data_IF_310519508443
#
_entry.id   IF_310519508443
#
_cell.length_a   1.000
_cell.length_b   1.000
_cell.length_c   1.000
_cell.angle_alpha   90.00
_cell.angle_beta   90.00
_cell.angle_gamma   90.00
#
_symmetry.space_group_name_H-M   'P 1'
#
loop_
_entity.id
_entity.type
_entity.pdbx_description
1 polymer ?
#
# COMPACT_ATOMS: atom_id res chain seq x y z
N UNK A 1 0.32 -4.15 -13.59
CA UNK A 1 -1.23 -4.60 -13.53
C UNK A 1 -2.08 -3.43 -13.77
N UNK A 2 -3.37 -4.04 -13.86
CA UNK A 2 -4.32 -3.27 -14.41
C UNK A 2 -4.14 -1.59 -13.78
N UNK A 3 -4.57 -1.48 -13.06
CA UNK A 3 -4.82 -0.52 -11.63
C UNK A 3 -3.83 0.77 -12.22
N UNK A 4 -2.45 0.18 -12.23
CA UNK A 4 -1.71 1.38 -12.49
C UNK A 4 -1.23 1.85 -14.37
N UNK A 5 -1.38 0.66 -15.12
CA UNK A 5 -1.83 1.51 -16.33
C UNK A 5 -2.74 1.50 -16.74
N UNK A 6 -4.05 1.80 -16.10
CA UNK A 6 -5.16 2.27 -16.39
C UNK A 6 -5.07 3.78 -16.23
N UNK A 7 -4.42 4.39 -15.09
CA UNK A 7 -4.29 5.13 -14.51
C UNK A 7 -2.71 6.26 -15.41
N UNK A 8 -2.02 5.46 -15.62
CA UNK A 8 -0.86 6.06 -16.83
C UNK A 8 -1.70 6.43 -18.04
N UNK A 9 -2.75 5.61 -18.46
CA UNK A 9 -3.56 6.24 -19.93
C UNK A 9 -4.76 7.23 -19.54
N UNK A 10 -4.70 7.46 -18.36
CA UNK A 10 -5.53 8.10 -18.23
C UNK A 10 -5.05 9.74 -18.14
N UNK A 11 -3.47 9.54 -17.37
CA UNK A 11 -2.59 10.67 -17.36
C UNK A 11 -2.51 11.09 -18.83
N UNK A 12 -2.16 9.82 -19.55
CA UNK A 12 -1.68 10.38 -20.83
C UNK A 12 -2.86 11.56 -21.56
N UNK A 13 -3.68 10.48 -21.73
CA UNK A 13 -5.36 11.27 -22.46
C UNK A 13 -5.87 12.40 -22.18
N UNK A 14 -5.24 13.15 -20.55
CA UNK A 14 -5.75 13.99 -19.88
C UNK A 14 -4.52 15.11 -19.93
N UNK A 15 -3.47 14.81 -20.35
CA UNK A 15 -2.10 15.87 -20.23
C UNK A 15 -2.54 16.58 -20.86
N UNK A 16 -3.58 17.30 -21.68
CA UNK A 16 -3.22 18.55 -22.17
C UNK A 16 -4.79 19.30 -21.82
N UNK A 17 -5.65 18.56 -21.38
CA UNK A 17 -7.15 18.78 -20.12
C UNK A 17 -6.73 19.97 -19.30
N UNK A 18 -7.59 20.91 -19.48
CA UNK A 18 -7.92 21.92 -17.82
C UNK A 18 -8.32 20.74 -16.57
N UNK A 19 -7.88 19.80 -16.40
CA UNK A 19 -8.79 19.15 -15.11
C UNK A 19 -9.16 20.06 -13.94
N UNK A 20 -9.55 19.99 -13.51
CA UNK A 20 -9.96 21.17 -11.91
C UNK A 20 -9.31 19.72 -10.82
N UNK A 21 -9.54 18.26 -11.03
CA UNK A 21 -9.07 17.78 -10.03
C UNK A 21 -8.70 16.35 -10.46
N UNK A 22 -7.81 15.82 -10.28
CA UNK A 22 -7.36 14.20 -10.27
C UNK A 22 -7.09 13.47 -9.73
N UNK A 23 -8.30 12.59 -9.29
CA UNK A 23 -8.32 12.33 -7.71
C UNK A 23 -7.73 10.12 -7.99
N UNK A 24 -7.07 9.76 -7.50
CA UNK A 24 -6.65 8.30 -7.73
C UNK A 24 -6.97 7.37 -6.32
N UNK A 25 -7.46 6.17 -6.48
CA UNK A 25 -8.09 5.49 -4.95
C UNK A 25 -6.84 4.55 -4.98
N UNK A 26 -5.74 4.97 -4.19
CA UNK A 26 -4.78 4.00 -3.79
C UNK A 26 -5.41 3.36 -2.24
N UNK A 27 -4.34 2.30 -1.65
CA UNK A 27 -4.82 2.00 -0.66
C UNK A 27 -3.83 1.86 0.32
N UNK A 28 -4.04 2.13 1.86
CA UNK A 28 -3.15 1.71 2.93
C UNK A 28 -2.06 0.43 2.66
N UNK A 29 -2.24 0.09 2.06
CA UNK A 29 -1.19 -1.21 1.87
C UNK A 29 -0.50 -0.62 0.94
N UNK A 30 -0.04 0.36 0.23
CA UNK A 30 1.00 0.81 -0.64
C UNK A 30 2.16 1.52 0.20
N UNK A 31 1.25 1.74 1.69
CA UNK A 31 1.96 2.78 2.86
C UNK A 31 2.61 1.48 4.37
N UNK A 32 1.87 0.54 4.19
CA UNK A 32 1.91 -0.36 5.56
C UNK A 32 2.14 -1.73 4.80
N UNK A 33 1.99 -2.37 3.52
CA UNK A 33 2.24 -3.33 2.76
C UNK A 33 0.69 -4.18 3.11
N UNK A 34 0.89 -5.49 2.41
CA UNK A 34 -0.27 -6.27 2.72
C UNK A 34 0.15 -7.55 2.56
N UNK A 35 -0.15 -8.82 3.06
CA UNK A 35 0.36 -10.33 2.86
C UNK A 35 -0.13 -10.72 2.06
N UNK A 36 0.90 -11.32 1.57
CA UNK A 36 0.32 -12.24 0.00
C UNK A 36 -0.09 -11.19 -0.88
N UNK A 37 -0.31 -10.01 -0.84
CA UNK A 37 -0.46 -8.86 -1.89
C UNK A 37 0.36 -7.90 -2.64
N UNK A 38 1.89 -8.06 -2.70
CA UNK A 38 2.67 -7.53 -2.93
C UNK A 38 2.59 -6.49 -4.44
N UNK A 39 1.68 -7.22 -5.65
CA UNK A 39 1.20 -6.97 -6.63
C UNK A 39 0.60 -5.70 -6.64
N UNK A 40 -0.82 -5.84 -5.37
CA UNK A 40 -2.08 -4.88 -5.22
C UNK A 40 -1.09 -3.72 -4.32
N UNK A 41 0.10 -4.27 -3.62
CA UNK A 41 0.58 -3.22 -3.13
C UNK A 41 1.42 -2.18 -4.42
N UNK A 42 1.90 -2.66 -4.98
CA UNK A 42 2.96 -2.15 -6.16
C UNK A 42 1.89 -1.40 -6.98
N UNK A 43 0.86 -2.03 -6.93
CA UNK A 43 0.22 -0.92 -8.07
C UNK A 43 -0.71 0.24 -7.66
N UNK A 44 -0.98 0.21 -5.99
CA UNK A 44 -1.29 1.37 -5.62
C UNK A 44 -0.03 2.06 -5.34
N UNK A 45 1.39 2.01 -5.03
CA UNK A 45 2.45 2.72 -5.11
C UNK A 45 2.26 3.18 -6.34
N UNK A 46 2.30 2.78 -7.31
CA UNK A 46 2.33 3.59 -9.02
C UNK A 46 1.14 4.84 -8.68
N UNK A 47 -0.02 4.47 -8.26
CA UNK A 47 -1.31 5.95 -7.78
C UNK A 47 -0.41 6.93 -7.23
N UNK A 48 0.26 6.89 -6.12
CA UNK A 48 0.57 7.34 -5.20
C UNK A 48 1.71 8.67 -5.99
N UNK A 49 2.84 7.13 -6.19
CA UNK A 49 3.96 8.16 -7.35
C UNK A 49 3.87 9.26 -8.89
N UNK A 50 2.30 8.85 -9.18
CA UNK A 50 1.82 9.38 -10.24
C UNK A 50 1.33 10.80 -9.47
N UNK A 51 0.35 10.96 -8.58
CA UNK A 51 -0.05 11.85 -7.83
C UNK A 51 1.01 13.19 -7.56
N UNK A 52 1.97 12.43 -6.96
CA UNK A 52 3.33 13.17 -6.19
C UNK A 52 3.85 13.66 -8.06
N UNK A 53 4.56 13.67 -8.65
CA UNK A 53 4.64 13.90 -10.04
C UNK A 53 3.59 14.58 -10.81
N UNK A 54 2.80 14.18 -11.10
CA UNK A 54 1.88 15.70 -11.45
C UNK A 54 1.86 16.64 -10.60
N UNK A 55 1.72 16.42 -9.52
CA UNK A 55 2.24 17.61 -8.47
C UNK A 55 3.04 18.45 -8.44
N UNK A 56 4.00 17.83 -8.64
CA UNK A 56 5.60 18.14 -8.93
C UNK A 56 5.74 19.41 -10.30
N UNK A 57 5.18 19.04 -11.19
CA UNK A 57 5.14 19.58 -12.54
C UNK A 57 3.86 20.45 -12.33
N UNK A 58 3.59 21.24 -11.87
CA UNK A 58 2.15 22.22 -11.20
C UNK A 58 0.88 21.43 -11.76
N UNK A 59 0.35 20.00 -12.09
CA UNK A 59 -0.67 19.29 -12.32
C UNK A 59 -1.67 19.28 -11.03
N UNK A 60 -2.81 19.36 -10.80
CA UNK A 60 -3.56 18.85 -9.94
C UNK A 60 -3.77 17.79 -10.16
N UNK A 61 -3.68 16.80 -8.85
CA UNK A 61 -3.53 15.47 -8.56
C UNK A 61 -3.63 15.59 -6.86
N UNK A 62 -4.20 13.90 -6.39
CA UNK A 62 -4.21 13.52 -5.50
C UNK A 62 -4.44 12.11 -5.33
N UNK A 63 -3.35 11.16 -4.67
CA UNK A 63 -3.98 9.77 -3.99
C UNK A 63 -4.16 9.64 -3.50
N UNK A 64 -5.46 9.16 -3.13
CA UNK A 64 -6.17 8.64 -1.46
C UNK A 64 -5.55 7.45 -0.97
N UNK A 65 -5.32 7.23 -0.51
CA UNK A 65 -4.83 5.62 0.16
C UNK A 65 -5.93 5.06 1.42
N UNK A 66 -6.75 4.44 0.90
CA UNK A 66 -7.90 4.36 1.62
C UNK A 66 -7.56 2.50 2.40
N UNK A 67 -8.32 3.03 3.67
CA UNK A 67 -8.18 1.60 4.66
C UNK A 67 -9.58 0.77 3.88
N UNK A 68 -9.92 -0.26 5.15
CA UNK A 68 -11.26 -1.10 4.62
C UNK A 68 -12.20 -0.20 5.05
N UNK A 69 -12.70 0.09 4.25
CA UNK A 69 -14.25 0.48 4.38
C UNK A 69 -15.63 0.05 5.17
N UNK A 70 -16.34 0.58 5.95
CA UNK A 70 -16.84 -0.27 6.82
C UNK A 70 -18.48 -0.60 6.23
N UNK A 71 -19.06 0.20 5.03
CA UNK A 71 -20.74 -0.39 4.38
C UNK A 71 -20.07 -1.12 3.21
N UNK A 72 -18.84 -1.25 2.52
CA UNK A 72 -18.24 -1.42 1.06
C UNK A 72 -17.19 -1.80 0.91
N UNK A 73 -16.65 -3.05 -0.03
CA UNK A 73 -16.00 -3.36 -0.29
C UNK A 73 -15.20 -5.12 -0.12
N UNK A 74 -13.92 -4.83 -0.45
CA UNK A 74 -13.64 -6.51 -0.52
C UNK A 74 -13.06 -7.04 1.59
N UNK A 75 -13.19 -6.37 2.01
CA UNK A 75 -13.65 -6.11 3.86
C UNK A 75 -14.29 -6.34 4.29
N UNK A 76 -15.66 -6.27 3.41
CA UNK A 76 -17.12 -6.18 4.09
C UNK A 76 -17.52 -7.74 5.02
N UNK A 77 -16.68 -8.56 5.29
CA UNK A 77 -16.96 -9.97 5.46
C UNK A 77 -16.77 -9.57 7.29
N UNK A 78 -17.35 -9.80 7.99
CA UNK A 78 -17.21 -9.53 9.89
C UNK A 78 -16.21 -10.47 10.20
N UNK A 79 -15.37 -11.66 9.43
CA UNK A 79 -14.37 -12.25 10.41
C UNK A 79 -13.29 -11.05 9.98
N UNK A 80 -12.95 -10.71 8.66
CA UNK A 80 -11.95 -9.56 8.10
C UNK A 80 -12.17 -8.32 8.85
N UNK A 81 -13.30 -8.09 9.36
CA UNK A 81 -13.41 -6.94 10.23
C UNK A 81 -12.85 -7.03 11.99
N UNK A 82 -12.93 -8.12 11.97
CA UNK A 82 -12.94 -8.61 13.59
C UNK A 82 -11.06 -8.56 14.02
N UNK A 83 -10.33 -9.37 12.76
CA UNK A 83 -9.13 -9.43 12.49
C UNK A 83 -8.57 -8.03 12.71
N UNK A 84 -8.73 -6.76 11.92
CA UNK A 84 -8.31 -6.07 11.52
C UNK A 84 -8.71 -4.85 12.67
N UNK A 85 -9.80 -4.86 13.50
CA UNK A 85 -9.91 -4.30 14.80
C UNK A 85 -8.85 -4.97 15.66
N UNK A 86 -8.92 -5.97 16.06
CA UNK A 86 -7.83 -6.75 17.04
C UNK A 86 -6.71 -6.25 16.52
N UNK A 87 -5.89 -6.20 15.25
CA UNK A 87 -4.69 -5.59 15.25
C UNK A 87 -4.74 -4.32 14.93
N UNK A 88 -5.87 -3.41 15.52
CA UNK A 88 -5.63 -1.74 15.67
C UNK A 88 -6.26 -0.82 14.88
N UNK A 89 -6.42 -1.55 13.38
CA UNK A 89 -7.07 -0.90 12.11
C UNK A 89 -8.46 -0.85 12.37
N UNK A 90 -9.06 0.47 12.31
CA UNK A 90 -10.60 1.02 11.86
C UNK A 90 -11.20 0.85 10.84
N UNK A 91 -12.17 1.23 10.62
CA UNK A 91 -12.99 0.65 9.66
C UNK A 91 -13.26 2.41 8.85
N UNK A 92 -13.08 2.81 7.77
CA UNK A 92 -13.40 3.89 7.44
C UNK A 92 -15.29 4.19 6.88
N UNK A 93 -16.08 4.85 7.33
CA UNK A 93 -17.26 5.05 7.47
C UNK A 93 -17.09 5.90 6.67
N UNK A 94 -18.86 6.11 5.90
CA UNK A 94 -18.74 6.97 4.33
C UNK A 94 -18.44 8.54 4.88
N UNK A 95 -19.46 8.77 5.43
CA UNK A 95 -19.25 10.51 6.37
C UNK A 95 -17.66 10.85 6.64
N UNK A 96 -17.04 9.64 6.84
CA UNK A 96 -15.42 10.23 6.63
C UNK A 96 -14.27 9.88 5.79
N UNK A 97 -15.13 9.06 5.08
CA UNK A 97 -14.72 9.00 3.31
C UNK A 97 -14.86 10.43 2.24
N UNK A 98 -15.79 10.78 2.43
CA UNK A 98 -16.81 12.11 1.60
C UNK A 98 -15.80 13.32 2.29
N UNK A 99 -15.76 13.18 3.72
CA UNK A 99 -14.54 14.59 3.96
C UNK A 99 -13.28 14.14 3.54
N UNK A 100 -12.67 13.32 3.14
CA UNK A 100 -11.56 12.74 3.24
C UNK A 100 -11.30 13.29 1.75
N UNK A 101 -12.48 12.65 0.95
CA UNK A 101 -12.41 12.88 -0.53
C UNK A 101 -11.99 15.04 -0.83
N UNK A 102 -13.17 15.46 -0.13
CA UNK A 102 -13.27 16.85 -0.04
C UNK A 102 -11.73 17.31 0.18
N UNK A 103 -11.37 17.09 1.46
CA UNK A 103 -10.13 17.75 1.78
C UNK A 103 -8.75 17.21 0.59
N UNK A 104 -9.07 15.85 -0.22
CA UNK A 104 -8.05 15.33 -1.13
C UNK A 104 -7.88 16.37 -2.13
N UNK A 105 -9.01 17.23 -2.71
CA UNK A 105 -8.88 18.10 -3.76
C UNK A 105 -9.11 19.38 -3.23
N UNK A 106 -8.65 19.95 -2.40
CA UNK A 106 -8.23 21.29 -1.60
C UNK A 106 -6.71 21.50 -2.68
N UNK A 107 -6.31 22.75 -2.83
CA UNK A 107 -5.14 22.89 -3.12
C UNK A 107 -4.20 22.95 -2.59
N UNK A 108 -4.23 22.96 -1.04
CA UNK A 108 -3.08 22.82 -0.18
C UNK A 108 -3.06 21.54 0.39
N UNK A 109 -3.95 20.42 -0.19
CA UNK A 109 -3.64 18.84 0.27
C UNK A 109 -2.73 18.43 -0.19
N UNK A 110 -1.68 17.22 0.78
CA UNK A 110 -0.73 17.00 -0.03
C UNK A 110 -1.32 15.92 -1.25
N UNK A 111 -0.37 15.36 -2.12
CA UNK A 111 0.00 14.83 -3.40
C UNK A 111 -0.53 12.93 -2.69
N UNK A 112 -0.69 12.74 -1.61
CA UNK A 112 -0.67 11.49 -1.14
C UNK A 112 -1.49 11.67 0.26
N UNK A 113 -2.50 11.08 0.59
CA UNK A 113 -3.59 11.48 1.97
C UNK A 113 -4.18 9.93 2.44
N UNK A 114 -3.35 8.94 3.28
CA UNK A 114 -3.80 8.32 4.14
C UNK A 114 -5.13 8.52 4.81
N UNK A 115 -6.19 7.39 4.72
CA UNK A 115 -7.00 7.31 5.31
C UNK A 115 -8.03 6.25 6.32
N UNK A 116 -7.55 6.15 7.25
CA UNK A 116 -7.81 4.93 7.95
C UNK A 116 -7.95 5.42 9.78
N UNK A 117 -8.85 4.89 10.14
CA UNK A 117 -8.57 4.79 11.75
C UNK A 117 -7.77 4.25 12.45
N UNK A 118 -7.00 4.44 12.86
CA UNK A 118 -5.61 3.78 13.79
C UNK A 118 -5.58 3.85 14.98
N UNK A 119 -5.54 2.75 16.03
CA UNK A 119 -5.18 2.54 17.34
C UNK A 119 -3.99 2.06 17.52
N UNK A 120 -3.33 3.56 17.16
CA UNK A 120 -1.17 3.30 17.34
C UNK A 120 -0.65 2.73 18.75
N UNK A 121 -1.32 2.75 19.69
CA UNK A 121 -1.06 1.64 20.92
C UNK A 121 -1.34 0.79 21.03
N UNK A 122 -2.43 -0.19 19.85
CA UNK A 122 -2.35 -1.37 19.31
C UNK A 122 -1.14 -2.01 18.51
N UNK A 123 -1.32 -0.98 17.49
CA UNK A 123 -0.48 -1.17 15.94
C UNK A 123 0.97 -1.40 16.28
N UNK A 124 1.68 -0.48 17.44
CA UNK A 124 2.93 0.03 17.90
C UNK A 124 3.30 -0.93 18.84
N UNK A 125 2.38 -1.48 19.65
CA UNK A 125 2.71 -1.89 20.98
C UNK A 125 3.66 -3.19 21.23
N UNK A 126 4.64 -3.02 21.66
CA UNK A 126 5.67 -4.00 21.57
C UNK A 126 6.38 -4.04 20.96
N UNK A 127 6.35 -3.61 19.92
CA UNK A 127 7.80 -3.50 18.98
C UNK A 127 8.48 -2.41 18.30
N UNK A 128 9.56 -1.85 17.94
CA UNK A 128 10.21 -0.46 17.66
C UNK A 128 9.44 0.24 16.54
N UNK A 129 8.53 0.98 16.60
CA UNK A 129 8.15 1.92 15.36
C UNK A 129 8.91 2.16 14.26
N UNK A 130 8.65 1.87 12.94
CA UNK A 130 9.57 1.94 11.86
C UNK A 130 9.67 3.37 11.98
N UNK A 131 10.81 4.06 11.64
CA UNK A 131 11.01 5.40 11.61
C UNK A 131 10.07 6.42 10.84
N UNK A 132 9.26 6.14 10.17
CA UNK A 132 8.02 6.61 9.09
C UNK A 132 6.60 6.94 10.10
N UNK A 133 6.66 6.00 11.27
CA UNK A 133 5.68 5.84 12.20
C UNK A 133 6.12 6.64 13.43
N UNK A 134 7.52 6.78 14.36
CA UNK A 134 7.78 7.46 14.99
C UNK A 134 7.06 8.33 15.72
N UNK A 135 6.28 9.25 14.88
CA UNK A 135 5.37 10.51 15.62
C UNK A 135 4.40 10.07 15.57
N UNK A 136 4.00 8.51 15.76
CA UNK A 136 2.98 7.83 16.34
C UNK A 136 2.91 7.17 17.49
N UNK A 137 4.45 6.54 18.25
CA UNK A 137 4.84 5.72 18.66
C UNK A 137 4.51 6.28 20.27
N UNK A 138 4.72 7.61 20.36
CA UNK A 138 4.62 8.90 21.46
C UNK A 138 2.72 9.21 21.87
N UNK A 139 2.31 8.72 21.23
CA UNK A 139 0.46 8.96 21.19
C UNK A 139 0.28 7.40 22.26
N UNK A 140 1.03 6.45 21.91
CA UNK A 140 0.60 5.68 22.89
C UNK A 140 0.40 5.36 24.32
N UNK A 141 -0.27 5.15 24.98
CA UNK A 141 -0.22 5.07 26.44
C UNK A 141 0.40 4.84 27.32
N UNK A 142 1.49 5.19 27.97
CA UNK A 142 2.83 4.24 28.90
C UNK A 142 2.01 3.34 29.74
N UNK A 143 1.83 2.02 29.21
CA UNK A 143 1.99 1.09 30.13
C UNK A 143 3.47 1.34 31.38
N UNK A 144 3.04 1.46 32.54
CA UNK A 144 4.45 1.58 33.41
C UNK A 144 5.05 0.63 33.41
N UNK A 145 5.98 0.68 33.97
CA UNK A 145 7.65 0.00 34.00
C UNK A 145 7.66 -1.59 33.74
N UNK A 146 7.85 -2.05 32.55
CA UNK A 146 7.69 -3.48 32.88
C UNK A 146 8.98 -3.78 33.39
N UNK A 147 9.88 -4.85 33.94
CA UNK A 147 10.78 -5.23 34.80
C UNK A 147 11.45 -5.60 33.40
N UNK A 148 12.87 -5.17 33.28
CA UNK A 148 14.02 -5.57 32.62
C UNK A 148 14.13 -6.93 32.68
N UNK A 149 13.67 -8.03 32.06
CA UNK A 149 14.06 -9.72 31.70
C UNK A 149 14.53 -9.53 30.10
N UNK A 150 15.68 -9.62 30.91
CA UNK A 150 16.46 -9.62 29.29
C UNK A 150 16.14 -10.96 28.23
N UNK A 151 15.02 -10.67 27.53
CA UNK A 151 15.22 -11.96 26.49
C UNK A 151 15.79 -11.45 25.15
N UNK A 152 17.06 -12.09 25.24
CA UNK A 152 17.78 -11.95 23.63
C UNK A 152 16.62 -12.57 22.78
N UNK A 153 15.80 -11.69 21.98
CA UNK A 153 15.09 -12.28 20.75
C UNK A 153 16.27 -11.80 19.73
N UNK A 154 16.65 -13.48 19.34
CA UNK A 154 17.54 -13.67 18.12
C UNK A 154 16.97 -12.47 16.65
N UNK A 155 17.38 -11.32 16.26
CA UNK A 155 17.02 -10.91 15.45
C UNK A 155 17.42 -11.95 14.19
N UNK A 156 16.12 -12.46 13.70
CA UNK A 156 16.19 -13.13 12.69
C UNK A 156 15.90 -12.12 12.05
N UNK A 157 16.64 -11.04 11.26
CA UNK A 157 16.35 -10.55 10.16
C UNK A 157 15.91 -10.91 8.96
N UNK A 158 14.60 -11.23 8.23
CA UNK A 158 14.03 -11.64 7.37
C UNK A 158 14.73 -10.86 6.32
N UNK A 159 15.97 -11.71 6.28
CA UNK A 159 16.74 -10.94 4.73
C UNK A 159 16.06 -11.75 3.94
N UNK A 160 15.19 -11.32 2.85
CA UNK A 160 14.67 -12.35 1.90
C UNK A 160 15.87 -11.99 0.55
N UNK A 161 16.47 -13.33 1.04
CA UNK A 161 17.67 -13.24 0.29
C UNK A 161 17.64 -13.40 -1.58
N UNK A 162 18.17 -13.05 -1.93
CA UNK A 162 18.15 -12.72 -3.64
C UNK A 162 17.58 -14.75 -4.36
N UNK A 163 18.30 -15.25 -3.09
CA UNK A 163 17.71 -17.03 -4.00
C UNK A 163 16.26 -16.87 -3.82
N UNK A 164 15.64 -16.51 -2.50
CA UNK A 164 14.55 -16.70 -1.70
C UNK A 164 13.21 -15.84 -3.04
N UNK A 165 13.57 -14.65 -3.51
CA UNK A 165 13.02 -13.89 -4.41
C UNK A 165 13.02 -14.42 -5.72
N UNK A 166 14.55 -15.53 -5.92
CA UNK A 166 14.55 -16.02 -7.79
C UNK A 166 13.27 -17.14 -7.22
N UNK A 167 13.33 -17.60 -6.22
CA UNK A 167 13.12 -19.63 -5.82
C UNK A 167 11.09 -18.80 -6.27
N UNK A 168 11.01 -17.70 -5.28
CA UNK A 168 9.21 -16.99 -5.59
C UNK A 168 9.23 -17.53 -7.42
N UNK A 169 10.01 -16.37 -7.80
CA UNK A 169 9.21 -15.91 -9.12
C UNK A 169 9.82 -17.33 -9.98
N UNK A 170 11.03 -18.28 -9.71
CA UNK A 170 10.84 -19.66 -10.68
C UNK A 170 9.33 -20.12 -10.04
N UNK A 171 8.60 -20.50 -8.76
CA UNK A 171 7.60 -21.32 -8.92
C UNK A 171 6.14 -20.45 -9.63
N UNK A 172 6.26 -19.07 -9.23
CA UNK A 172 5.51 -18.75 -10.38
C UNK A 172 4.97 -18.33 -11.71
N UNK A 173 6.55 -18.40 -12.59
CA UNK A 173 7.02 -19.00 -13.73
C UNK A 173 6.66 -20.08 -14.36
N UNK A 174 6.60 -21.21 -13.70
CA UNK A 174 6.56 -22.27 -14.21
C UNK A 174 7.85 -22.96 -14.51
N UNK A 175 8.82 -22.47 -14.68
CA UNK A 175 9.80 -22.52 -15.29
C UNK A 175 11.43 -22.21 -14.61
N UNK A 176 12.31 -23.34 -15.30
CA UNK A 176 13.90 -23.33 -14.65
C UNK A 176 14.61 -21.90 -15.47
N UNK A 177 14.60 -21.13 -14.40
CA UNK A 177 15.42 -19.40 -15.08
C UNK A 177 16.60 -20.09 -14.25
N UNK A 178 17.21 -19.33 -14.65
CA UNK A 178 19.27 -19.37 -14.36
C UNK A 178 19.01 -17.83 -13.50
N UNK A 179 19.69 -17.58 -12.40
CA UNK A 179 19.81 -16.27 -11.72
C UNK A 179 20.27 -15.16 -12.46
N UNK A 180 20.80 -15.33 -13.87
CA UNK A 180 21.30 -14.56 -14.81
C UNK A 180 20.12 -13.95 -15.15
N UNK A 181 18.83 -14.58 -15.80
CA UNK A 181 17.70 -14.28 -16.55
C UNK A 181 17.25 -13.43 -16.49
N UNK A 182 17.27 -12.30 -17.58
CA UNK A 182 16.74 -10.69 -17.51
C UNK A 182 15.00 -11.20 -16.53
N UNK A 183 14.70 -10.06 -15.49
CA UNK A 183 13.74 -9.65 -14.99
C UNK A 183 12.32 -9.82 -16.51
N UNK A 184 12.78 -9.11 -17.64
CA UNK A 184 11.83 -8.82 -18.60
C UNK A 184 11.57 -10.35 -19.62
N UNK A 185 12.59 -11.33 -19.79
CA UNK A 185 11.58 -12.41 -19.73
C UNK A 185 11.10 -13.17 -18.70
N UNK A 186 11.02 -13.04 -17.49
CA UNK A 186 10.03 -13.90 -16.95
C UNK A 186 9.06 -13.14 -17.01
N UNK A 187 8.71 -11.85 -17.19
CA UNK A 187 7.51 -11.38 -17.79
C UNK A 187 7.00 -11.75 -18.89
N UNK A 188 7.70 -12.11 -20.14
CA UNK A 188 7.18 -12.56 -21.13
C UNK A 188 6.78 -13.96 -20.95
N UNK A 189 7.08 -14.87 -20.21
CA UNK A 189 7.12 -16.36 -19.91
C UNK A 189 5.73 -16.08 -19.05
N UNK A 190 6.13 -15.41 -18.26
CA UNK A 190 4.10 -15.18 -17.23
C UNK A 190 2.70 -14.67 -18.12
N UNK A 191 3.10 -13.87 -19.17
CA UNK A 191 2.47 -13.08 -20.24
C UNK A 191 1.72 -14.26 -21.35
N UNK A 192 2.48 -14.87 -21.85
CA UNK A 192 2.57 -16.11 -22.37
C UNK A 192 1.82 -17.49 -21.80
N UNK A 193 1.82 -17.62 -20.38
CA UNK A 193 0.90 -18.86 -20.25
C UNK A 193 -0.16 -18.03 -18.84
N UNK A 194 -0.75 -16.97 -19.52
CA UNK A 194 -1.98 -16.23 -19.19
C UNK A 194 -3.26 -16.36 -20.58
N UNK A 195 -2.30 -16.50 -21.64
CA UNK A 195 -3.19 -16.73 -22.74
C UNK A 195 -3.44 -15.40 -23.34
N UNK A 196 -2.22 -14.36 -23.16
CA UNK A 196 -2.46 -13.38 -24.01
C UNK A 196 -1.29 -13.46 -25.33
N UNK A 197 -2.01 -14.50 -26.26
CA UNK A 197 -1.72 -14.22 -27.37
C UNK A 197 -2.58 -13.34 -28.64
N UNK A 198 -1.47 -12.12 -29.23
CA UNK A 198 -2.16 -10.97 -29.55
C UNK A 198 -2.96 -11.18 -30.13
#
# INVERSE_FOLDING_TARGET
>A
APKAVAATWLQLATSTAPLRAFLLFSSTSALLGAAAQPNYSAANTSLDTLAACRRSSAFVAAAVQWGPWAEVGMASGGAVHERLQEQGFGLVGLARGLEAMQTALRASAPAVLAVMPVSWGRVLGGVEAPAFLSAFAQSAPSSGPVSSGAAHVARTGCRVGLESVLELARRTAGGAGDADTPLREYAGRVLSKMGHSE
#
